data_IF_886240854899
#
_entry.id   IF_886240854899
#
_cell.length_a   1.000
_cell.length_b   1.000
_cell.length_c   1.000
_cell.angle_alpha   90.00
_cell.angle_beta   90.00
_cell.angle_gamma   90.00
#
_symmetry.space_group_name_H-M   'P 1'
#
loop_
_entity.id
_entity.type
_entity.pdbx_description
1 polymer ?
#
# COMPACT_ATOMS: atom_id res chain seq x y z
N UNK A 1 19.81 18.05 -4.81
CA UNK A 1 18.78 17.16 -3.23
C UNK A 1 17.79 15.96 -3.91
N UNK A 2 17.83 15.32 -3.03
CA UNK A 2 16.82 14.38 -3.56
C UNK A 2 15.70 14.76 -2.26
N UNK A 3 14.55 15.12 -2.86
CA UNK A 3 13.09 16.15 -2.23
C UNK A 3 12.66 14.87 -1.65
N UNK A 4 11.89 13.96 -2.52
CA UNK A 4 11.03 12.78 -1.94
C UNK A 4 11.02 11.45 -2.94
N UNK A 5 10.16 10.41 -2.93
CA UNK A 5 9.98 9.44 -3.44
C UNK A 5 8.65 9.24 -4.17
N UNK A 6 8.64 8.97 -5.51
CA UNK A 6 7.66 9.02 -6.38
C UNK A 6 7.23 7.38 -6.62
N UNK A 7 6.23 6.94 -6.56
CA UNK A 7 6.08 5.59 -6.77
C UNK A 7 4.82 5.75 -7.91
N UNK A 8 4.89 4.66 -8.72
CA UNK A 8 4.41 4.01 -9.34
C UNK A 8 3.46 3.07 -9.32
N UNK A 9 2.16 2.72 -9.93
CA UNK A 9 1.60 1.88 -10.03
C UNK A 9 1.24 1.26 -11.37
N UNK A 10 1.83 0.10 -11.95
CA UNK A 10 1.47 -0.37 -13.01
C UNK A 10 -0.08 -1.26 -12.93
N UNK A 11 -1.03 -0.51 -14.28
CA UNK A 11 -2.31 -1.32 -13.73
C UNK A 11 -2.72 -1.48 -15.62
N UNK A 12 -3.58 -2.70 -15.02
CA UNK A 12 -4.28 -3.01 -16.69
C UNK A 12 -5.35 -2.23 -16.75
N UNK A 13 -6.02 -1.42 -15.69
CA UNK A 13 -7.16 -0.76 -15.99
C UNK A 13 -6.66 0.73 -15.12
N UNK A 14 -6.18 1.73 -15.53
CA UNK A 14 -5.01 2.39 -15.22
C UNK A 14 -6.62 3.39 -14.74
N UNK A 15 -7.86 3.82 -15.04
CA UNK A 15 -8.96 4.33 -14.80
C UNK A 15 -9.71 4.14 -13.83
N UNK A 16 -9.83 3.09 -13.38
CA UNK A 16 -10.19 1.99 -12.33
C UNK A 16 -9.58 1.73 -11.48
N UNK A 17 -7.97 2.13 -11.27
CA UNK A 17 -7.08 1.76 -10.31
C UNK A 17 -7.50 3.42 -9.26
N UNK A 18 -7.31 4.34 -10.21
CA UNK A 18 -7.42 6.28 -10.07
C UNK A 18 -8.63 6.34 -9.13
N UNK A 19 -9.64 5.77 -10.26
CA UNK A 19 -11.20 5.64 -9.09
C UNK A 19 -11.09 4.92 -7.77
N UNK A 20 -10.31 4.26 -7.56
CA UNK A 20 -10.47 3.50 -6.68
C UNK A 20 -9.27 4.54 -5.31
N UNK A 21 -7.86 4.84 -5.66
CA UNK A 21 -7.38 5.73 -5.26
C UNK A 21 -7.85 6.99 -4.76
N UNK A 22 -8.64 7.53 -5.17
CA UNK A 22 -9.50 8.84 -5.27
C UNK A 22 -11.06 9.01 -4.48
N UNK A 23 -11.58 7.49 -5.05
CA UNK A 23 -13.49 7.80 -4.05
C UNK A 23 -13.28 6.76 -3.06
N UNK A 24 -12.28 4.97 -3.31
CA UNK A 24 -12.62 4.66 -1.37
C UNK A 24 -11.00 4.80 -0.83
N UNK A 25 -10.03 5.09 -1.30
CA UNK A 25 -8.89 5.52 -0.33
C UNK A 25 -9.21 7.74 0.20
N UNK A 26 -9.74 8.08 -1.01
CA UNK A 26 -9.83 9.58 -0.61
C UNK A 26 -8.99 10.48 -0.40
N UNK A 27 -7.98 10.35 -1.62
CA UNK A 27 -6.54 10.92 -1.74
C UNK A 27 -6.81 11.89 -2.54
N UNK A 28 -6.01 12.80 -2.00
CA UNK A 28 -5.90 14.06 -2.87
C UNK A 28 -5.16 13.92 -3.96
N UNK A 29 -5.30 14.73 -5.35
CA UNK A 29 -4.49 14.49 -6.32
C UNK A 29 -4.26 16.06 -7.32
N UNK A 30 -3.60 15.52 -8.45
CA UNK A 30 -3.01 17.14 -8.97
C UNK A 30 -3.52 16.20 -10.69
N UNK A 31 -4.17 16.37 -11.50
CA UNK A 31 -3.92 16.50 -12.75
C UNK A 31 -3.22 17.03 -13.81
N UNK A 32 -2.68 16.03 -14.55
CA UNK A 32 -1.69 16.72 -15.72
C UNK A 32 -2.54 17.18 -16.37
N UNK A 33 -1.87 18.77 -17.26
CA UNK A 33 -1.94 19.08 -18.22
C UNK A 33 -2.38 18.85 -19.63
N UNK A 34 -1.69 17.96 -19.93
CA UNK A 34 -1.57 16.98 -21.03
C UNK A 34 -2.54 16.08 -20.93
N UNK A 35 -3.26 15.37 -19.96
CA UNK A 35 -4.21 14.53 -19.74
C UNK A 35 -4.79 14.54 -18.46
N UNK A 36 -6.00 14.80 -18.52
CA UNK A 36 -6.88 15.00 -16.71
C UNK A 36 -6.97 14.28 -16.41
N UNK A 37 -7.25 12.78 -17.41
CA UNK A 37 -7.16 11.52 -16.64
C UNK A 37 -5.88 11.32 -15.91
N UNK A 38 -4.82 11.34 -16.26
CA UNK A 38 -3.40 11.19 -15.40
C UNK A 38 -3.32 11.59 -13.89
N UNK A 39 -3.80 10.83 -13.33
CA UNK A 39 -3.89 11.93 -11.71
C UNK A 39 -2.48 11.73 -10.72
N UNK A 40 -1.87 12.30 -9.80
CA UNK A 40 -1.20 11.68 -9.76
C UNK A 40 -1.59 12.42 -7.55
N UNK A 41 -1.16 11.03 -7.06
CA UNK A 41 -2.12 11.28 -5.62
C UNK A 41 -0.82 11.76 -4.75
N UNK A 42 -1.63 12.27 -3.97
CA UNK A 42 -0.89 12.51 -2.13
C UNK A 42 -1.01 11.56 -1.41
N UNK A 43 0.24 10.65 -1.37
CA UNK A 43 0.60 9.68 -0.68
C UNK A 43 0.66 9.68 0.66
N UNK A 44 0.71 10.93 1.20
CA UNK A 44 1.25 11.25 2.81
C UNK A 44 2.70 10.77 3.09
N UNK A 45 3.02 11.19 4.83
CA UNK A 45 4.72 10.59 4.90
C UNK A 45 4.74 9.21 4.47
N UNK A 46 6.41 8.89 4.80
CA UNK A 46 6.40 7.66 4.11
C UNK A 46 7.66 6.98 4.82
N UNK A 47 7.99 5.50 4.73
CA UNK A 47 8.66 5.17 5.47
C UNK A 47 9.45 3.97 4.46
N UNK A 48 10.72 3.69 4.31
CA UNK A 48 11.26 2.57 3.24
C UNK A 48 11.85 1.16 4.03
N UNK A 49 11.70 0.29 3.92
CA UNK A 49 12.52 -0.68 4.52
C UNK A 49 13.08 -1.66 3.32
N UNK A 50 14.26 -2.03 4.07
CA UNK A 50 15.04 -3.18 3.12
C UNK A 50 15.15 -4.69 3.29
N UNK A 51 14.26 -5.19 2.30
CA UNK A 51 14.24 -7.09 2.61
C UNK A 51 14.82 -7.67 1.96
N UNK A 52 15.59 -8.60 2.43
CA UNK A 52 16.57 -9.79 1.62
C UNK A 52 15.61 -10.62 0.57
N UNK A 53 16.28 -10.99 -0.60
CA UNK A 53 15.49 -11.47 -1.34
C UNK A 53 16.18 -13.04 -1.39
N UNK A 54 16.73 -13.64 -0.21
CA UNK A 54 16.92 -14.90 0.35
C UNK A 54 16.78 -14.66 1.75
N UNK A 55 16.00 -15.14 2.12
CA UNK A 55 16.29 -15.49 4.01
C UNK A 55 15.64 -16.48 4.40
N UNK A 56 16.17 -16.50 5.87
CA UNK A 56 15.51 -18.23 6.67
C UNK A 56 14.93 -17.45 7.88
N UNK A 57 13.80 -18.14 8.07
CA UNK A 57 13.21 -18.13 9.46
C UNK A 57 12.55 -18.93 10.26
N UNK A 58 12.49 -19.27 11.44
CA UNK A 58 11.46 -20.28 12.32
C UNK A 58 12.07 -21.41 11.44
N UNK A 59 12.92 -22.25 10.50
CA UNK A 59 13.13 -23.50 9.96
C UNK A 59 12.79 -23.13 8.88
N UNK A 60 12.17 -22.01 8.32
CA UNK A 60 11.90 -22.39 6.53
C UNK A 60 12.39 -21.02 5.74
N UNK A 61 12.67 -21.43 4.93
CA UNK A 61 13.34 -20.84 3.58
C UNK A 61 12.50 -19.45 2.70
N UNK A 62 12.65 -18.48 2.69
CA UNK A 62 11.97 -17.35 1.78
C UNK A 62 13.00 -17.23 0.59
N UNK A 63 12.26 -16.98 -0.35
CA UNK A 63 12.98 -16.54 -1.59
C UNK A 63 12.07 -15.41 -2.26
N UNK A 64 12.65 -14.69 -2.42
CA UNK A 64 11.90 -13.23 -3.27
C UNK A 64 12.85 -12.82 -4.55
N UNK A 65 11.86 -12.67 -6.19
CA UNK A 65 12.83 -12.19 -7.07
C UNK A 65 12.95 -10.75 -6.68
N UNK A 66 14.06 -9.75 -6.61
CA UNK A 66 13.71 -8.12 -6.81
C UNK A 66 12.85 -7.77 -7.49
N UNK A 67 11.95 -6.91 -6.72
CA UNK A 67 11.06 -6.30 -7.12
C UNK A 67 10.97 -5.23 -5.55
N UNK A 68 9.55 -4.45 -5.78
CA UNK A 68 9.34 -3.33 -4.85
C UNK A 68 8.10 -3.59 -4.35
N UNK A 69 7.52 -3.45 -2.86
CA UNK A 69 6.15 -3.67 -2.82
C UNK A 69 5.65 -2.11 -1.96
N UNK A 70 4.37 -1.91 -2.31
CA UNK A 70 3.54 -0.51 -1.93
C UNK A 70 2.91 -1.70 -0.28
N UNK A 71 2.98 -1.06 0.98
CA UNK A 71 2.09 -1.12 2.06
C UNK A 71 1.59 -0.02 2.58
N UNK A 72 0.58 0.40 2.46
CA UNK A 72 -0.52 1.12 3.67
C UNK A 72 -0.45 1.37 4.94
N UNK A 73 0.35 2.10 5.50
CA UNK A 73 0.53 1.92 6.91
C UNK A 73 -0.97 2.80 7.35
N UNK A 74 -1.70 2.25 8.72
CA UNK A 74 -2.13 2.47 9.84
C UNK A 74 -2.31 2.26 10.71
N UNK A 75 -2.95 3.25 11.59
CA UNK A 75 -2.94 2.81 13.35
C UNK A 75 -4.00 2.37 13.84
N UNK A 76 -4.66 1.81 13.23
CA UNK A 76 -6.06 0.84 13.73
C UNK A 76 -6.57 0.19 12.16
N UNK A 77 -6.14 -1.08 12.26
CA UNK A 77 -6.43 -1.94 11.03
C UNK A 77 -7.99 -2.40 10.92
N UNK A 78 -8.25 -2.70 12.40
CA UNK A 78 -9.67 -3.23 12.26
C UNK A 78 -10.99 -2.24 11.89
N UNK A 79 -10.52 -1.11 12.37
CA UNK A 79 -11.67 0.35 11.78
C UNK A 79 -11.32 0.65 10.23
N UNK A 80 -9.84 0.88 10.32
CA UNK A 80 -9.39 0.92 8.70
C UNK A 80 -9.84 -0.20 7.81
N UNK A 81 -10.21 -1.13 8.02
CA UNK A 81 -10.58 -2.53 6.96
C UNK A 81 -12.11 -2.20 7.05
N UNK A 82 -12.85 -2.12 8.23
CA UNK A 82 -14.35 -1.51 8.35
C UNK A 82 -14.59 -0.68 7.43
N UNK A 83 -13.95 0.39 7.91
CA UNK A 83 -14.32 1.74 6.83
C UNK A 83 -14.19 1.51 5.39
N UNK A 84 -12.83 0.90 5.08
CA UNK A 84 -12.53 0.92 3.21
C UNK A 84 -13.70 -0.06 2.79
N UNK A 85 -14.02 -1.39 3.61
CA UNK A 85 -15.38 -2.09 3.12
C UNK A 85 -16.34 -1.30 2.79
N UNK A 86 -17.01 -0.39 4.53
CA UNK A 86 -18.50 0.27 3.46
C UNK A 86 -17.91 0.96 2.48
N UNK A 87 -16.89 1.37 2.02
CA UNK A 87 -16.80 2.19 0.99
C UNK A 87 -16.46 1.20 -0.52
N UNK A 88 -16.55 -0.06 0.13
CA UNK A 88 -16.69 -0.95 -1.37
C UNK A 88 -15.12 -1.46 -1.47
N UNK A 89 -14.38 -1.43 -0.69
CA UNK A 89 -13.03 -2.57 -0.82
C UNK A 89 -13.07 -3.87 -0.42
N UNK A 90 -12.78 -4.41 -0.88
CA UNK A 90 -12.40 -5.89 -0.95
C UNK A 90 -11.15 -6.26 -0.44
N UNK A 91 -10.83 -7.43 0.45
CA UNK A 91 -9.62 -8.00 1.10
C UNK A 91 -9.97 -9.61 0.96
N UNK A 92 -8.06 -9.93 0.64
CA UNK A 92 -8.09 -11.01 0.48
C UNK A 92 -7.74 -12.27 2.59
N UNK A 93 -8.59 -12.69 2.61
CA UNK A 93 -8.94 -13.53 3.75
C UNK A 93 -9.07 -12.31 5.07
N UNK A 94 -8.72 -12.72 6.33
CA UNK A 94 -8.52 -12.49 7.89
C UNK A 94 -7.87 -11.31 7.87
N UNK A 95 -7.69 -10.51 9.01
CA UNK A 95 -6.48 -9.53 9.49
C UNK A 95 -5.44 -10.84 9.84
N UNK A 96 -4.24 -11.04 9.35
CA UNK A 96 -3.31 -11.49 10.54
C UNK A 96 -2.23 -10.92 11.29
N UNK A 97 -1.93 -11.89 12.13
CA UNK A 97 -0.51 -11.06 13.26
C UNK A 97 0.58 -11.70 12.64
N UNK A 98 1.50 -10.96 12.17
CA UNK A 98 3.17 -11.14 12.03
C UNK A 98 4.10 -10.53 12.73
N UNK A 99 4.98 -10.88 12.49
CA UNK A 99 6.32 -10.20 13.75
C UNK A 99 6.24 -8.87 13.42
N UNK A 100 5.98 -7.92 12.28
CA UNK A 100 6.11 -6.77 12.10
C UNK A 100 5.20 -5.79 12.59
N UNK A 101 3.80 -6.83 12.26
CA UNK A 101 2.33 -6.15 13.16
C UNK A 101 1.50 -7.07 12.29
N UNK A 102 0.03 -6.23 12.47
CA UNK A 102 -1.01 -7.29 11.98
C UNK A 102 -0.95 -6.46 10.54
N UNK A 103 -1.61 -7.63 9.65
CA UNK A 103 -1.60 -7.43 8.06
C UNK A 103 -2.84 -7.71 7.53
N UNK A 104 -2.98 -7.34 6.05
CA UNK A 104 -4.11 -8.16 5.24
C UNK A 104 -4.15 -7.13 4.27
N UNK A 105 -4.35 -8.06 2.67
CA UNK A 105 -3.76 -7.89 1.38
C UNK A 105 -5.27 -7.00 0.96
N UNK A 106 -5.02 -5.99 0.34
CA UNK A 106 -6.55 -5.38 -0.04
C UNK A 106 -6.45 -5.15 -1.63
N UNK A 107 -7.16 -6.08 -2.61
CA UNK A 107 -7.67 -5.96 -3.55
C UNK A 107 -8.12 -3.90 -4.35
N UNK A 108 -7.22 -4.53 -5.52
CA UNK A 108 -6.77 -2.95 -6.16
C UNK A 108 -7.14 -3.36 -7.57
N UNK A 109 -8.35 -2.53 -7.73
CA UNK A 109 -9.56 -2.88 -9.34
C UNK A 109 -7.93 -2.37 -10.30
N UNK A 110 -7.45 -3.38 -11.11
CA UNK A 110 -6.85 -3.15 -12.32
C UNK A 110 -5.26 -3.11 -11.93
N UNK A 111 -4.59 -3.66 -10.74
CA UNK A 111 -3.42 -3.27 -10.44
C UNK A 111 -3.01 -4.90 -9.04
N UNK A 112 -1.80 -5.09 -8.89
CA UNK A 112 -1.77 -5.97 -7.86
C UNK A 112 -2.02 -5.45 -6.58
N UNK A 113 -2.55 -6.49 -5.34
CA UNK A 113 -3.12 -5.95 -3.72
C UNK A 113 -1.86 -5.28 -3.58
N UNK A 114 -2.50 -4.28 -2.48
CA UNK A 114 -1.98 -3.57 -1.77
C UNK A 114 -1.75 -4.17 -0.39
N UNK A 115 -0.73 -4.01 0.48
CA UNK A 115 -0.64 -4.55 1.88
C UNK A 115 -1.44 -3.37 2.74
N UNK A 116 -2.44 -3.96 3.70
CA UNK A 116 -2.74 -2.65 4.22
C UNK A 116 -1.89 -3.28 5.82
N UNK A 117 -1.26 -2.30 6.43
CA UNK A 117 -0.49 -2.65 7.49
C UNK A 117 -0.35 -1.57 9.00
N UNK A 118 -0.89 -2.50 10.11
CA UNK A 118 -0.91 -1.74 11.54
C UNK A 118 0.95 -1.74 12.15
N UNK A 119 1.78 -1.18 12.05
CA UNK A 119 3.22 -2.07 12.64
C UNK A 119 2.93 -1.95 14.36
N UNK A 120 3.96 -2.15 14.41
CA UNK A 120 4.22 -3.13 15.79
C UNK A 120 5.55 -2.25 15.75
N UNK A 121 6.66 -1.33 15.07
CA UNK A 121 8.00 -1.12 15.77
C UNK A 121 7.47 0.70 15.30
N UNK A 122 8.25 1.26 15.65
CA UNK A 122 8.89 2.74 15.86
C UNK A 122 8.89 3.39 14.69
N UNK A 123 7.75 4.62 14.25
CA UNK A 123 7.51 5.02 12.72
C UNK A 123 8.66 5.90 12.70
N UNK A 124 9.30 5.74 11.41
CA UNK A 124 10.90 6.33 10.80
C UNK A 124 10.50 7.73 10.46
N UNK A 125 9.26 7.66 9.73
CA UNK A 125 9.06 8.87 9.76
C UNK A 125 8.66 10.09 10.23
N UNK A 126 8.75 9.71 11.70
CA UNK A 126 8.46 10.37 13.03
C UNK A 126 9.95 10.53 13.74
N UNK A 127 11.18 10.68 12.80
CA UNK A 127 12.43 10.87 13.23
C UNK A 127 12.87 12.37 13.14
#
# INVERSE_FOLDING_TARGET
MITSIHTLIYSDDANATRAFLRDVLGWKYVAEDFDKDWLIFKSGPSEMGVHPTHSEWEGKTYDHPRHHLIALMCDDIDATVAELQAKGAKFRGPIEQVEYGRVVMMIVPGADDIQVYQPTHKLAYNL
#
